data_IF_539679044872
#
_entry.id   IF_539679044872
#
_cell.length_a   1.000
_cell.length_b   1.000
_cell.length_c   1.000
_cell.angle_alpha   90.00
_cell.angle_beta   90.00
_cell.angle_gamma   90.00
#
_symmetry.space_group_name_H-M   'P 1'
#
loop_
_entity.id
_entity.type
_entity.pdbx_description
1 polymer ?
#
# COMPACT_ATOMS: atom_id res chain seq x y z
N UNK A 1 90.49 15.75 -22.96
CA UNK A 1 89.29 15.69 -24.08
C UNK A 1 89.20 13.84 -24.26
N UNK A 2 88.15 13.33 -23.27
CA UNK A 2 87.93 12.14 -23.18
C UNK A 2 86.58 12.07 -24.37
N UNK A 3 87.02 10.81 -25.66
CA UNK A 3 86.87 10.97 -26.71
C UNK A 3 85.54 9.63 -26.30
N UNK A 4 84.15 9.60 -26.34
CA UNK A 4 83.35 8.81 -26.35
C UNK A 4 83.53 7.66 -26.83
N UNK A 5 83.23 6.71 -26.42
CA UNK A 5 83.76 5.00 -26.59
C UNK A 5 83.27 4.92 -27.72
N UNK A 6 81.80 5.14 -28.05
CA UNK A 6 81.21 4.96 -29.37
C UNK A 6 81.57 5.18 -30.80
N UNK A 7 82.24 6.37 -30.42
CA UNK A 7 83.45 7.11 -31.77
C UNK A 7 84.32 5.79 -31.75
N UNK A 8 84.83 5.73 -31.36
CA UNK A 8 85.94 4.82 -31.01
C UNK A 8 85.67 3.14 -31.63
N UNK A 9 84.67 2.75 -30.94
CA UNK A 9 83.96 1.60 -31.79
C UNK A 9 83.63 1.20 -33.02
N UNK A 10 83.37 2.47 -33.45
CA UNK A 10 83.08 2.38 -35.25
C UNK A 10 83.96 1.85 -36.25
N UNK A 11 85.33 2.39 -35.55
CA UNK A 11 86.43 2.08 -36.36
C UNK A 11 87.05 0.64 -36.22
N UNK A 12 86.99 0.03 -35.20
CA UNK A 12 87.58 -1.38 -34.64
C UNK A 12 86.51 -2.32 -34.61
N UNK A 13 85.00 -2.52 -34.44
CA UNK A 13 84.38 -3.53 -34.69
C UNK A 13 83.57 -4.19 -35.71
N UNK A 14 83.08 -5.19 -35.81
CA UNK A 14 82.41 -5.28 -36.80
C UNK A 14 80.72 -5.18 -37.07
N UNK A 15 80.46 -4.63 -37.68
CA UNK A 15 78.72 -4.19 -37.84
C UNK A 15 77.73 -4.88 -36.82
N UNK A 16 77.82 -6.61 -36.56
CA UNK A 16 77.01 -6.93 -35.69
C UNK A 16 77.65 -7.05 -34.19
N UNK A 17 78.62 -6.45 -33.88
CA UNK A 17 79.10 -6.32 -32.58
C UNK A 17 78.30 -4.71 -31.97
N UNK A 18 78.74 -3.88 -33.16
CA UNK A 18 78.03 -2.35 -32.95
C UNK A 18 76.71 -2.61 -32.52
N UNK A 19 76.31 -3.17 -33.46
CA UNK A 19 74.37 -3.63 -33.06
C UNK A 19 74.25 -3.87 -31.93
N UNK A 20 74.76 -4.82 -31.51
CA UNK A 20 74.75 -5.65 -29.85
C UNK A 20 75.01 -4.30 -29.04
N UNK A 21 76.01 -3.64 -28.81
CA UNK A 21 76.50 -3.06 -28.28
C UNK A 21 75.22 -1.89 -28.16
N UNK A 22 74.30 -1.27 -29.10
CA UNK A 22 74.10 -0.29 -29.36
C UNK A 22 72.07 -0.45 -28.37
N UNK A 23 71.94 -1.68 -28.97
CA UNK A 23 70.41 -2.54 -28.55
C UNK A 23 70.80 -2.82 -27.32
N UNK A 24 72.08 -3.09 -26.66
CA UNK A 24 72.28 -2.77 -24.93
C UNK A 24 72.32 -2.00 -24.19
N UNK A 25 72.88 -0.70 -24.88
CA UNK A 25 72.72 0.67 -24.42
C UNK A 25 71.48 1.00 -24.27
N UNK A 26 70.96 0.70 -25.50
CA UNK A 26 69.04 1.33 -25.79
C UNK A 26 68.39 0.65 -24.67
N UNK A 27 68.58 -0.79 -24.46
CA UNK A 27 68.10 -1.58 -22.89
C UNK A 27 67.93 -1.32 -22.07
N UNK A 28 69.64 -0.88 -21.64
CA UNK A 28 69.63 -0.42 -20.59
C UNK A 28 69.65 1.52 -20.07
N UNK A 29 69.02 2.24 -20.96
CA UNK A 29 68.70 3.30 -21.16
C UNK A 29 67.17 3.29 -20.44
N UNK A 30 66.54 2.20 -21.37
CA UNK A 30 65.11 2.07 -20.98
C UNK A 30 64.43 1.44 -19.59
N UNK A 31 65.57 0.81 -19.22
CA UNK A 31 65.51 0.09 -17.77
C UNK A 31 65.99 1.22 -16.92
N UNK A 32 67.03 2.77 -16.86
CA UNK A 32 67.04 3.15 -16.23
C UNK A 32 66.31 4.50 -15.82
N UNK A 33 65.52 4.50 -17.23
CA UNK A 33 64.75 5.51 -17.45
C UNK A 33 63.01 5.22 -16.80
N UNK A 34 62.66 4.05 -16.59
CA UNK A 34 61.93 3.12 -16.08
C UNK A 34 62.09 3.51 -14.21
N UNK A 35 61.38 4.49 -13.78
CA UNK A 35 61.67 4.62 -12.46
C UNK A 35 60.83 3.28 -12.08
N UNK A 36 61.73 2.09 -11.47
CA UNK A 36 60.82 0.83 -11.30
C UNK A 36 59.89 1.07 -9.69
N UNK A 37 59.83 2.48 -8.98
CA UNK A 37 59.25 2.45 -8.00
C UNK A 37 57.74 3.21 -8.43
N UNK A 38 57.57 4.05 -9.25
CA UNK A 38 56.91 4.35 -9.95
C UNK A 38 55.71 2.94 -10.85
N UNK A 39 56.46 2.01 -11.65
CA UNK A 39 55.91 0.84 -12.10
C UNK A 39 54.94 -0.11 -10.93
N UNK A 40 56.02 -0.49 -9.78
CA UNK A 40 55.49 -1.04 -8.54
C UNK A 40 54.05 -0.75 -7.87
N UNK A 41 54.67 1.11 -7.92
CA UNK A 41 53.20 2.04 -7.34
C UNK A 41 52.13 1.61 -8.27
N UNK A 42 52.10 2.02 -9.79
CA UNK A 42 51.26 1.54 -10.44
C UNK A 42 50.49 0.42 -10.35
N UNK A 43 51.22 -0.51 -10.08
CA UNK A 43 50.78 -1.80 -10.17
C UNK A 43 50.03 -2.44 -9.07
N UNK A 44 50.36 -1.70 -7.77
CA UNK A 44 49.34 -1.54 -6.84
C UNK A 44 48.63 -0.97 -6.69
N UNK A 45 48.25 0.38 -7.02
CA UNK A 45 47.28 0.81 -7.52
C UNK A 45 46.42 0.38 -8.12
N UNK A 46 46.29 -0.17 -9.41
CA UNK A 46 45.76 -1.33 -10.12
C UNK A 46 45.05 -2.24 -9.54
N UNK A 47 45.87 -3.02 -8.49
CA UNK A 47 45.75 -4.38 -7.82
C UNK A 47 44.33 -3.86 -6.84
N UNK A 48 44.53 -2.45 -6.18
CA UNK A 48 43.74 -2.01 -5.08
C UNK A 48 42.25 -1.41 -5.89
N UNK A 49 42.15 -0.89 -6.97
CA UNK A 49 41.15 -0.63 -7.70
C UNK A 49 40.59 -1.76 -8.45
N UNK A 50 41.50 -2.93 -8.82
CA UNK A 50 40.68 -4.50 -8.72
C UNK A 50 39.95 -5.07 -7.81
N UNK A 51 40.00 -4.71 -6.44
CA UNK A 51 39.55 -5.24 -5.51
C UNK A 51 38.41 -4.55 -5.09
N UNK A 52 38.42 -3.43 -4.96
CA UNK A 52 37.40 -1.88 -5.13
C UNK A 52 36.05 -2.55 -6.31
N UNK A 53 36.95 -2.92 -7.08
CA UNK A 53 36.01 -3.16 -8.31
C UNK A 53 35.18 -4.40 -8.05
N UNK A 54 36.26 -5.26 -7.55
CA UNK A 54 35.21 -7.32 -7.06
C UNK A 54 34.09 -6.89 -6.42
N UNK A 55 34.79 -6.02 -5.06
CA UNK A 55 33.52 -5.79 -4.03
C UNK A 55 32.52 -4.78 -4.34
N UNK A 56 32.65 -3.86 -5.14
CA UNK A 56 31.15 -2.96 -5.45
C UNK A 56 30.69 -3.95 -6.75
N UNK A 57 31.35 -4.82 -7.07
CA UNK A 57 30.19 -5.50 -8.25
C UNK A 57 29.50 -6.62 -6.88
N UNK A 58 30.20 -7.20 -6.03
CA UNK A 58 29.40 -7.88 -5.27
C UNK A 58 28.59 -7.51 -4.47
N UNK A 59 28.76 -6.49 -4.24
CA UNK A 59 27.86 -5.47 -3.25
C UNK A 59 26.16 -5.40 -4.06
N UNK A 60 26.73 -4.95 -5.52
CA UNK A 60 25.59 -4.67 -6.40
C UNK A 60 24.88 -6.39 -6.69
N UNK A 61 25.62 -7.24 -6.90
CA UNK A 61 24.62 -8.27 -6.89
C UNK A 61 23.88 -8.37 -5.72
N UNK A 62 24.86 -8.39 -4.50
CA UNK A 62 23.75 -8.64 -2.83
C UNK A 62 22.21 -7.76 -2.70
N UNK A 63 22.66 -6.26 -3.19
CA UNK A 63 21.39 -5.35 -3.12
C UNK A 63 20.02 -5.88 -4.50
N UNK A 64 20.79 -6.38 -5.76
CA UNK A 64 19.75 -6.92 -6.49
C UNK A 64 19.22 -8.45 -5.90
N UNK A 65 19.71 -9.61 -5.17
CA UNK A 65 19.27 -10.11 -4.91
C UNK A 65 18.19 -9.70 -3.71
N UNK A 66 18.18 -8.58 -2.82
CA UNK A 66 17.87 -8.38 -1.78
C UNK A 66 16.39 -7.64 -2.86
N UNK A 67 16.93 -6.68 -3.77
CA UNK A 67 15.52 -6.29 -4.13
C UNK A 67 14.45 -7.11 -4.65
N UNK A 68 15.02 -8.49 -5.40
CA UNK A 68 13.98 -9.69 -5.93
C UNK A 68 13.10 -10.33 -5.01
N UNK A 69 14.09 -10.36 -3.93
CA UNK A 69 13.44 -10.67 -2.63
C UNK A 69 12.10 -10.21 -2.06
N UNK A 70 12.34 -8.88 -2.27
CA UNK A 70 11.10 -7.28 -1.54
C UNK A 70 10.25 -7.78 -2.48
N UNK A 71 10.55 -7.06 -3.88
CA UNK A 71 9.42 -7.47 -4.64
C UNK A 71 8.66 -8.82 -4.91
N UNK A 72 9.06 -10.09 -4.25
CA UNK A 72 8.64 -11.19 -4.55
C UNK A 72 7.21 -10.36 -3.21
N UNK A 73 7.79 -10.72 -1.96
CA UNK A 73 7.33 -10.14 -0.83
C UNK A 73 5.70 -9.54 -1.08
N UNK A 74 6.18 -8.05 -1.58
CA UNK A 74 4.60 -6.95 -2.31
C UNK A 74 4.05 -7.74 -3.48
N UNK A 75 4.66 -8.33 -4.49
CA UNK A 75 3.70 -9.36 -5.02
C UNK A 75 2.80 -10.25 -3.95
N UNK A 76 3.07 -11.38 -3.20
CA UNK A 76 2.20 -11.56 -1.85
C UNK A 76 1.56 -11.06 -1.36
N UNK A 77 2.36 -9.67 -1.01
CA UNK A 77 0.83 -9.03 0.37
C UNK A 77 0.06 -8.00 -1.16
N UNK A 78 0.39 -7.59 -2.33
CA UNK A 78 -0.50 -7.51 -3.27
C UNK A 78 -1.87 -8.16 -3.00
N UNK A 79 -1.52 -9.76 -3.42
CA UNK A 79 -2.01 -10.93 -3.69
C UNK A 79 -3.23 -10.84 -2.58
N UNK A 80 -2.74 -10.57 -1.91
CA UNK A 80 -3.62 -10.56 -0.28
C UNK A 80 -4.69 -9.58 -0.17
N UNK A 81 -4.58 -8.77 -0.82
CA UNK A 81 -5.00 -7.06 -0.72
C UNK A 81 -6.30 -7.19 -1.21
N UNK A 82 -5.40 -8.01 -2.63
CA UNK A 82 -6.75 -8.82 -3.47
C UNK A 82 -7.84 -9.25 -2.83
N UNK A 83 -7.53 -10.41 -2.69
CA UNK A 83 -8.32 -11.33 -1.64
C UNK A 83 -9.36 -10.77 -0.82
N UNK A 84 -8.95 -10.07 -0.29
CA UNK A 84 -9.47 -9.16 1.27
C UNK A 84 -10.56 -7.86 0.21
N UNK A 85 -10.23 -7.34 -0.45
CA UNK A 85 -10.94 -6.37 -1.16
C UNK A 85 -12.05 -7.41 -1.79
N UNK A 86 -11.89 -8.45 -2.25
CA UNK A 86 -13.04 -9.42 -2.74
C UNK A 86 -14.25 -10.10 -1.66
N UNK A 87 -13.18 -10.10 -0.69
CA UNK A 87 -14.37 -10.22 0.28
C UNK A 87 -14.77 -9.36 0.94
N UNK A 88 -14.41 -8.31 1.09
CA UNK A 88 -15.01 -7.27 1.53
C UNK A 88 -16.27 -6.90 0.67
N UNK A 89 -16.08 -6.82 -0.88
CA UNK A 89 -16.96 -6.52 -1.85
C UNK A 89 -18.10 -8.00 -1.26
N UNK A 90 -17.57 -8.93 -1.59
CA UNK A 90 -18.68 -9.96 -1.06
C UNK A 90 -19.58 -9.74 0.49
N UNK A 91 -19.19 -9.35 1.14
CA UNK A 91 -19.85 -8.69 2.45
C UNK A 91 -20.27 -7.73 2.41
N UNK A 92 -20.64 -6.49 2.03
CA UNK A 92 -21.15 -5.58 1.38
C UNK A 92 -22.45 -6.07 -0.09
N UNK A 93 -22.38 -7.16 -0.14
CA UNK A 93 -23.49 -7.47 -0.56
C UNK A 93 -24.40 -8.47 0.13
N UNK A 94 -23.85 -9.24 0.63
CA UNK A 94 -24.82 -10.60 1.19
C UNK A 94 -24.85 -10.34 2.72
N UNK A 95 -24.41 -9.15 4.23
CA UNK A 95 -24.38 -8.71 5.03
C UNK A 95 -26.05 -7.60 4.85
N UNK A 96 -25.88 -7.25 4.22
CA UNK A 96 -27.35 -6.22 3.66
C UNK A 96 -28.67 -7.38 3.50
N UNK A 97 -27.97 -8.42 3.03
CA UNK A 97 -29.62 -9.17 2.35
C UNK A 97 -29.76 -9.96 3.23
N UNK A 98 -28.90 -10.35 4.25
CA UNK A 98 -28.87 -11.34 5.82
C UNK A 98 -29.79 -10.48 6.39
N UNK A 99 -29.03 -9.10 7.09
CA UNK A 99 -29.65 -8.20 7.48
C UNK A 99 -31.06 -8.09 7.00
N UNK A 100 -31.65 -7.12 6.19
CA UNK A 100 -32.94 -7.45 5.34
C UNK A 100 -34.06 -8.52 5.56
N UNK A 101 -32.94 -10.01 5.74
CA UNK A 101 -34.15 -11.33 5.88
C UNK A 101 -34.73 -11.47 7.25
N UNK A 102 -33.66 -11.17 7.92
CA UNK A 102 -34.05 -11.08 9.82
C UNK A 102 -34.48 -10.31 10.21
N UNK A 103 -34.65 -9.07 9.68
CA UNK A 103 -35.53 -7.47 9.83
C UNK A 103 -36.79 -8.41 10.17
N UNK A 104 -37.62 -8.49 8.40
CA UNK A 104 -38.58 -9.36 7.56
C UNK A 104 -39.26 -10.49 8.91
N UNK A 105 -37.95 -10.76 9.43
CA UNK A 105 -38.74 -12.09 10.30
C UNK A 105 -39.14 -11.54 11.61
N UNK A 106 -38.23 -10.40 12.18
CA UNK A 106 -38.87 -10.37 13.55
C UNK A 106 -40.00 -9.72 14.14
N UNK A 107 -40.33 -9.80 15.38
CA UNK A 107 -41.52 -9.34 15.71
C UNK A 107 -42.09 -8.00 15.65
N UNK A 108 -41.07 -7.23 15.89
CA UNK A 108 -41.15 -5.62 15.74
C UNK A 108 -41.68 -5.52 14.03
N UNK A 109 -41.38 -6.08 12.90
CA UNK A 109 -41.64 -6.05 11.49
C UNK A 109 -43.08 -6.31 11.36
N UNK A 110 -43.66 -7.45 11.90
CA UNK A 110 -45.05 -8.27 12.07
C UNK A 110 -45.63 -7.18 12.42
N UNK A 111 -45.28 -6.72 14.05
CA UNK A 111 -46.28 -5.70 15.20
C UNK A 111 -46.54 -4.55 13.93
N UNK A 112 -45.13 -4.09 13.12
CA UNK A 112 -45.35 -2.57 12.62
C UNK A 112 -46.31 -3.21 11.09
N UNK A 113 -46.44 -4.15 10.73
CA UNK A 113 -47.35 -4.80 9.97
C UNK A 113 -48.95 -4.71 10.22
N UNK A 114 -49.34 -5.20 11.52
CA UNK A 114 -50.62 -5.21 12.27
C UNK A 114 -50.80 -3.49 12.19
N UNK A 115 -49.97 -2.83 12.76
CA UNK A 115 -49.99 -1.59 13.27
C UNK A 115 -50.51 -0.38 11.75
N UNK A 116 -50.06 -0.62 10.93
CA UNK A 116 -50.10 0.19 9.40
C UNK A 116 -51.37 -0.67 8.98
N UNK A 117 -51.67 -1.60 9.56
CA UNK A 117 -53.40 -1.91 8.88
C UNK A 117 -53.77 -1.75 9.83
N UNK A 118 -53.91 -1.32 11.13
CA UNK A 118 -54.89 -0.57 11.59
C UNK A 118 -55.40 0.56 11.51
N UNK A 119 -54.10 1.71 11.79
CA UNK A 119 -54.15 2.99 11.23
C UNK A 119 -54.67 3.51 9.81
N UNK A 120 -54.32 2.77 8.51
CA UNK A 120 -55.04 2.49 7.58
C UNK A 120 -56.73 2.31 7.35
N UNK A 121 -57.05 1.39 8.15
CA UNK A 121 -58.21 1.18 8.45
C UNK A 121 -59.30 2.24 8.88
N UNK A 122 -58.46 3.01 10.26
CA UNK A 122 -58.74 3.91 11.27
C UNK A 122 -59.42 5.10 10.26
N UNK A 123 -58.18 5.55 9.72
CA UNK A 123 -58.03 6.71 8.64
C UNK A 123 -59.24 6.78 7.54
N UNK A 124 -59.52 5.13 7.02
CA UNK A 124 -60.34 4.81 6.26
C UNK A 124 -61.82 5.61 6.66
N UNK A 125 -61.78 4.87 7.85
CA UNK A 125 -63.12 5.31 8.50
C UNK A 125 -63.38 6.59 9.13
N UNK A 126 -62.32 7.21 9.56
CA UNK A 126 -62.61 8.91 9.63
C UNK A 126 -62.97 9.11 8.87
N UNK A 127 -62.22 9.05 7.52
CA UNK A 127 -62.36 9.69 6.30
C UNK A 127 -64.12 9.42 5.66
N UNK A 128 -64.90 8.23 6.16
CA UNK A 128 -66.03 7.79 5.93
C UNK A 128 -67.04 8.58 6.96
N UNK A 129 -66.89 8.93 8.11
CA UNK A 129 -67.39 9.56 9.08
C UNK A 129 -67.60 11.00 8.78
N UNK A 130 -66.70 12.00 8.39
CA UNK A 130 -66.31 12.97 7.80
C UNK A 130 -66.95 13.28 7.01
N UNK A 131 -67.25 12.68 5.48
CA UNK A 131 -68.25 12.87 5.06
C UNK A 131 -69.69 12.26 5.00
N UNK A 132 -70.21 11.60 6.00
CA UNK A 132 -71.33 11.09 6.31
C UNK A 132 -71.64 12.36 6.94
N UNK A 133 -71.46 13.04 8.11
CA UNK A 133 -71.20 14.20 8.55
C UNK A 133 -71.20 15.68 7.93
N UNK A 134 -70.84 15.48 6.82
CA UNK A 134 -70.61 17.01 6.05
C UNK A 134 -72.01 16.77 5.35
N UNK A 135 -72.34 15.80 5.39
CA UNK A 135 -73.83 15.20 4.11
C UNK A 135 -75.05 15.82 5.08
N UNK A 136 -74.87 14.93 6.12
CA UNK A 136 -76.63 14.86 6.93
C UNK A 136 -75.78 15.40 8.26
N UNK A 137 -75.90 16.67 8.95
CA UNK A 137 -75.25 16.94 9.93
C UNK A 137 -76.40 16.70 11.29
N UNK A 138 -77.20 15.76 11.16
CA UNK A 138 -78.25 15.19 12.37
C UNK A 138 -78.09 14.36 12.75
N UNK A 139 -77.30 13.42 11.94
CA UNK A 139 -77.52 11.81 11.93
C UNK A 139 -76.61 11.94 13.57
N UNK A 140 -77.02 11.65 14.71
CA UNK A 140 -75.73 11.04 15.82
C UNK A 140 -75.31 9.64 15.66
N UNK A 141 -73.80 9.79 15.59
CA UNK A 141 -73.01 8.14 15.28
C UNK A 141 -72.71 7.75 16.69
N UNK A 142 -72.82 6.72 17.30
CA UNK A 142 -72.39 5.67 18.15
C UNK A 142 -70.59 6.19 18.26
N UNK A 143 -70.19 6.09 19.39
CA UNK A 143 -68.46 6.36 19.77
C UNK A 143 -67.92 5.42 19.18
N UNK A 144 -66.63 5.84 18.22
CA UNK A 144 -65.86 5.66 17.59
C UNK A 144 -65.28 4.17 17.84
N UNK A 145 -65.38 2.83 17.52
CA UNK A 145 -64.44 1.65 17.68
C UNK A 145 -63.15 2.21 17.60
N UNK A 146 -62.19 2.68 17.10
CA UNK A 146 -60.76 3.30 16.77
C UNK A 146 -60.51 3.97 17.99
N UNK A 147 -60.83 4.76 19.29
CA UNK A 147 -60.76 5.36 20.06
C UNK A 147 -60.18 4.87 21.34
N UNK A 148 -59.76 3.21 21.77
CA UNK A 148 -59.67 2.71 22.47
C UNK A 148 -58.10 3.01 22.37
N UNK A 149 -57.37 3.35 23.19
CA UNK A 149 -56.22 4.05 23.15
C UNK A 149 -55.41 2.94 22.51
N UNK A 150 -54.42 3.42 21.73
CA UNK A 150 -53.52 2.38 21.01
C UNK A 150 -52.61 1.70 22.21
N UNK A 151 -52.09 0.14 21.96
CA UNK A 151 -51.38 -0.25 23.36
C UNK A 151 -50.08 0.07 23.93
N UNK A 152 -49.85 1.19 22.60
CA UNK A 152 -48.29 2.13 23.22
C UNK A 152 -48.79 3.10 23.82
N UNK A 153 -49.69 3.63 24.47
CA UNK A 153 -50.10 4.82 25.55
C UNK A 153 -49.21 3.95 26.51
N UNK A 154 -48.85 2.95 27.31
CA UNK A 154 -48.29 2.36 28.20
C UNK A 154 -46.77 2.08 27.93
N UNK A 155 -46.37 2.20 26.55
CA UNK A 155 -44.56 2.73 26.12
C UNK A 155 -44.35 3.88 26.78
N UNK A 156 -44.15 4.50 27.89
CA UNK A 156 -43.12 5.14 28.11
C UNK A 156 -42.65 5.59 27.26
N UNK A 157 -42.16 6.60 26.43
CA UNK A 157 -41.12 7.31 25.54
C UNK A 157 -40.09 7.47 26.45
N UNK A 158 -39.39 7.53 26.88
CA UNK A 158 -37.64 7.90 27.53
C UNK A 158 -38.02 9.14 26.56
N UNK A 159 -38.20 10.80 27.77
CA UNK A 159 -38.09 12.10 26.98
C UNK A 159 -36.29 12.15 26.70
N UNK A 160 -36.53 12.23 25.46
CA UNK A 160 -35.01 12.68 24.85
C UNK A 160 -34.02 12.05 25.24
N UNK A 161 -33.66 11.05 24.65
CA UNK A 161 -31.91 10.71 24.65
C UNK A 161 -31.34 12.00 23.48
N UNK A 162 -30.25 12.49 24.27
CA UNK A 162 -29.65 13.53 23.68
C UNK A 162 -28.73 12.89 22.62
N UNK A 163 -28.90 13.22 20.99
CA UNK A 163 -28.00 12.91 20.16
C UNK A 163 -26.47 12.72 20.85
N UNK A 164 -26.20 12.70 21.73
CA UNK A 164 -24.44 13.93 21.81
C UNK A 164 -23.80 12.33 22.75
N UNK A 165 -23.14 11.70 22.12
CA UNK A 165 -22.31 10.76 22.52
C UNK A 165 -21.17 11.57 23.28
N UNK A 166 -21.42 12.33 23.75
CA UNK A 166 -20.11 12.84 25.00
C UNK A 166 -20.33 11.97 26.21
N UNK A 167 -19.03 11.41 26.66
CA UNK A 167 -19.30 10.64 27.94
C UNK A 167 -19.12 11.17 28.96
N UNK A 168 -19.53 10.72 30.24
CA UNK A 168 -19.82 10.86 31.29
C UNK A 168 -18.73 11.86 32.01
N UNK A 169 -18.83 13.01 32.90
CA UNK A 169 -17.47 13.40 33.47
C UNK A 169 -16.58 12.15 34.10
N UNK A 170 -15.53 11.56 34.35
CA UNK A 170 -14.76 11.09 35.13
C UNK A 170 -15.15 11.61 36.92
N UNK A 171 -15.48 10.90 38.14
CA UNK A 171 -15.56 11.93 38.91
C UNK A 171 -14.36 11.80 39.09
N UNK A 172 -14.41 12.39 40.32
CA UNK A 172 -12.60 13.21 41.02
C UNK A 172 -12.91 12.38 42.29
#
# INVERSE_FOLDING_TARGET
>A
MQIPHLVRDMYTLTSKVLMARVVKALVLRLKDGCNLDAIVSAEQWATEAQVLANNLKTKLEEATRERETLEKELCRMKDELLKLNQAVDALRVDLPKQAIKEYKKSLGFEMGLVHMRQVSLEYGYQLTLAWLQARYPDIEIEEDPFTLLPENANVSMVEEQPFDDSSPPADG
#
